data_IF_278105363131
#
_entry.id   IF_278105363131
#
_cell.length_a   1.000
_cell.length_b   1.000
_cell.length_c   1.000
_cell.angle_alpha   90.00
_cell.angle_beta   90.00
_cell.angle_gamma   90.00
#
_symmetry.space_group_name_H-M   'P 1'
#
loop_
_entity.id
_entity.type
_entity.pdbx_description
1 polymer ?
#
# COMPACT_ATOMS: atom_id res chain seq x y z
N UNK A 1 -0.32 23.94 29.96
CA UNK A 1 1.12 24.17 30.18
C UNK A 1 1.56 23.01 29.16
N UNK A 2 1.51 23.72 28.03
CA UNK A 2 1.24 22.90 26.98
C UNK A 2 1.78 21.86 26.53
N UNK A 3 1.37 20.75 25.96
CA UNK A 3 2.12 19.28 25.81
C UNK A 3 2.03 19.43 23.98
N UNK A 4 3.05 19.92 23.71
CA UNK A 4 3.34 19.87 22.11
C UNK A 4 3.82 18.38 21.93
N UNK A 5 3.46 17.24 20.97
CA UNK A 5 3.96 16.19 20.84
C UNK A 5 5.58 16.31 19.41
N UNK A 6 6.43 15.15 19.90
CA UNK A 6 7.61 15.62 18.68
C UNK A 6 7.21 14.70 17.51
N UNK A 7 6.99 15.55 16.36
CA UNK A 7 6.10 14.99 15.22
C UNK A 7 7.76 14.02 15.08
N UNK A 8 7.53 12.93 15.27
CA UNK A 8 8.23 11.93 14.54
C UNK A 8 7.71 11.57 12.67
N UNK A 9 8.49 12.04 12.01
CA UNK A 9 7.78 11.26 10.38
C UNK A 9 7.89 9.50 10.40
N UNK A 10 6.84 9.39 10.49
CA UNK A 10 6.27 7.77 10.44
C UNK A 10 6.41 7.34 9.14
N UNK A 11 7.27 6.34 9.06
CA UNK A 11 7.46 6.08 7.05
C UNK A 11 5.97 5.20 6.81
N UNK A 12 5.12 6.33 6.65
CA UNK A 12 4.25 5.50 5.23
C UNK A 12 3.83 6.92 4.80
N UNK A 13 3.89 6.71 3.29
CA UNK A 13 3.85 7.13 2.03
C UNK A 13 3.08 9.00 1.96
N UNK A 14 3.41 10.02 2.33
CA UNK A 14 2.46 11.28 2.41
C UNK A 14 2.72 12.08 3.14
N UNK A 15 3.85 12.60 2.16
CA UNK A 15 4.82 14.17 3.26
C UNK A 15 3.86 15.05 3.48
N UNK A 16 3.21 15.32 4.93
CA UNK A 16 2.73 16.59 5.11
C UNK A 16 4.05 16.65 6.37
N UNK A 17 4.40 18.17 6.35
CA UNK A 17 5.40 18.11 7.04
C UNK A 17 5.22 18.65 8.32
N UNK A 18 6.04 18.05 9.02
CA UNK A 18 5.92 17.80 10.55
C UNK A 18 4.74 19.47 11.35
N UNK A 19 5.01 20.13 10.94
CA UNK A 19 4.24 21.51 10.78
C UNK A 19 2.79 21.39 10.75
N UNK A 20 2.23 20.82 9.76
CA UNK A 20 1.07 20.48 9.76
C UNK A 20 0.13 19.60 9.98
N UNK A 21 1.36 18.20 11.09
CA UNK A 21 0.89 17.73 11.97
C UNK A 21 0.36 18.08 13.58
N UNK A 22 1.41 18.89 13.65
CA UNK A 22 1.51 19.96 15.00
C UNK A 22 -0.09 20.51 14.94
N UNK A 23 0.35 20.97 13.64
CA UNK A 23 -1.17 22.40 13.98
C UNK A 23 -2.60 21.34 13.41
N UNK A 24 -2.50 20.53 12.90
CA UNK A 24 -3.53 19.30 13.29
C UNK A 24 -4.10 18.36 14.86
N UNK A 25 -3.30 18.27 15.26
CA UNK A 25 -3.38 18.00 16.42
C UNK A 25 -3.73 19.08 17.47
N UNK A 26 -2.70 20.14 17.46
CA UNK A 26 -3.32 21.92 17.91
C UNK A 26 -4.74 21.95 17.65
N UNK A 27 -5.40 21.77 16.57
CA UNK A 27 -6.94 22.13 16.02
C UNK A 27 -7.48 20.71 16.66
N UNK A 28 -7.23 19.67 16.69
CA UNK A 28 -8.00 18.73 17.61
C UNK A 28 -7.96 19.05 19.19
N UNK A 29 -7.24 19.35 19.60
CA UNK A 29 -7.00 19.78 21.20
C UNK A 29 -8.28 20.63 21.00
N UNK A 30 -8.04 21.49 20.71
CA UNK A 30 -8.68 23.02 20.32
C UNK A 30 -10.26 22.53 20.12
N UNK A 31 -10.74 21.59 19.68
CA UNK A 31 -12.27 20.85 19.20
C UNK A 31 -12.41 20.19 20.24
N UNK A 32 -11.96 19.65 21.18
CA UNK A 32 -12.26 18.38 22.12
C UNK A 32 -12.29 19.44 23.46
N UNK A 33 -12.12 20.89 23.73
CA UNK A 33 -11.84 21.18 25.09
C UNK A 33 -12.91 22.42 25.05
N UNK A 34 -14.20 22.34 24.04
CA UNK A 34 -15.06 22.51 23.91
C UNK A 34 -16.56 21.97 23.42
N UNK A 35 -15.70 20.92 22.81
CA UNK A 35 -17.09 19.95 21.96
C UNK A 35 -16.89 18.43 22.79
N UNK A 36 -16.68 17.63 23.18
CA UNK A 36 -15.99 15.94 23.20
C UNK A 36 -15.37 15.79 24.93
N UNK A 37 -16.10 16.00 25.66
CA UNK A 37 -15.46 15.48 27.45
C UNK A 37 -15.46 13.60 27.10
N UNK A 38 -16.11 13.48 26.48
CA UNK A 38 -16.09 11.75 26.51
C UNK A 38 -15.25 11.40 26.07
N UNK A 39 -14.80 11.90 24.83
CA UNK A 39 -13.81 11.65 23.86
C UNK A 39 -11.95 11.48 24.48
N UNK A 40 -12.20 12.62 25.11
CA UNK A 40 -10.78 12.85 26.00
C UNK A 40 -10.90 12.60 26.93
N UNK A 41 -12.10 12.02 28.15
CA UNK A 41 -11.27 10.42 28.43
C UNK A 41 -11.94 8.93 28.40
N UNK A 42 -12.08 9.13 27.10
CA UNK A 42 -11.95 7.36 26.00
C UNK A 42 -10.03 7.91 26.41
N UNK A 43 -9.26 8.62 25.72
CA UNK A 43 -8.22 8.97 24.98
C UNK A 43 -6.89 8.75 26.30
N UNK A 44 -7.46 9.38 27.40
CA UNK A 44 -7.04 9.33 28.54
C UNK A 44 -7.04 7.70 29.45
N UNK A 45 -7.69 7.01 29.25
CA UNK A 45 -8.27 5.46 30.10
C UNK A 45 -8.39 5.74 31.36
N UNK A 46 -8.84 4.44 31.68
CA UNK A 46 -8.74 4.83 33.33
C UNK A 46 -7.90 5.12 33.59
N UNK A 47 -7.81 6.02 35.13
CA UNK A 47 -6.98 6.42 35.59
C UNK A 47 -5.94 4.77 36.29
N UNK A 48 -5.43 4.58 35.77
CA UNK A 48 -4.09 3.34 36.48
C UNK A 48 -3.93 4.68 37.07
N UNK A 49 -3.98 4.11 38.76
CA UNK A 49 -3.17 4.57 40.05
C UNK A 49 -2.25 5.27 39.91
N UNK A 50 -2.08 6.74 39.81
CA UNK A 50 -0.96 7.47 40.44
C UNK A 50 0.54 6.95 40.75
N UNK A 51 1.12 6.83 39.93
CA UNK A 51 2.75 7.51 39.11
C UNK A 51 2.97 8.93 39.02
N UNK A 52 3.93 9.68 39.40
CA UNK A 52 4.22 10.84 39.16
C UNK A 52 4.89 11.20 37.83
N UNK A 53 4.83 11.84 36.84
CA UNK A 53 5.36 12.80 36.17
C UNK A 53 6.96 11.97 35.42
N UNK A 54 6.57 11.40 34.50
CA UNK A 54 7.35 11.33 33.29
C UNK A 54 6.56 11.69 32.34
N UNK A 55 6.29 13.00 30.98
CA UNK A 55 6.10 13.25 29.60
C UNK A 55 6.29 12.08 29.20
N UNK A 56 4.42 12.02 29.06
CA UNK A 56 4.12 10.49 28.21
C UNK A 56 4.44 11.18 26.72
N UNK A 57 5.70 10.94 26.12
CA UNK A 57 5.61 10.89 24.65
C UNK A 57 4.76 10.64 23.92
N UNK A 58 3.55 11.43 23.69
CA UNK A 58 2.97 10.27 22.76
C UNK A 58 3.53 10.96 21.44
N UNK A 59 3.33 9.73 20.46
CA UNK A 59 3.86 10.15 19.14
C UNK A 59 2.16 9.67 18.40
N UNK A 60 2.60 10.67 17.61
CA UNK A 60 1.22 11.35 16.74
C UNK A 60 1.73 10.64 15.02
N UNK A 61 1.00 9.95 14.51
CA UNK A 61 1.12 9.77 12.96
C UNK A 61 0.06 9.62 11.99
N UNK A 62 0.27 10.83 11.17
CA UNK A 62 -0.73 10.70 10.50
C UNK A 62 -0.89 9.58 9.46
N UNK A 63 -1.76 8.74 9.13
CA UNK A 63 -2.06 7.58 8.30
C UNK A 63 -3.26 7.94 6.90
N UNK A 64 -3.15 7.24 5.93
CA UNK A 64 -3.58 7.54 5.17
C UNK A 64 -4.21 5.94 4.25
N UNK A 65 -5.71 5.82 4.50
CA UNK A 65 -6.32 4.65 4.10
C UNK A 65 -7.10 5.04 2.68
N UNK A 66 -5.89 4.14 1.94
CA UNK A 66 -6.16 3.69 0.39
C UNK A 66 -7.72 2.58 0.08
N UNK A 67 -8.40 2.58 -0.05
CA UNK A 67 -9.74 1.74 -0.27
C UNK A 67 -9.36 0.98 -1.04
N UNK A 68 -9.63 -0.59 -1.35
CA UNK A 68 -9.59 -1.23 -2.45
C UNK A 68 -11.28 -1.08 -3.47
N UNK A 69 -10.81 -0.91 -4.55
CA UNK A 69 -12.36 -0.80 -5.39
C UNK A 69 -12.87 -1.99 -5.56
N UNK A 70 -14.53 -1.96 -4.76
CA UNK A 70 -15.09 -2.85 -5.93
C UNK A 70 -16.54 -2.94 -5.70
N UNK A 71 -17.34 -3.59 -6.40
CA UNK A 71 -18.54 -3.07 -6.60
C UNK A 71 -19.93 -2.59 -5.87
N UNK A 72 -19.00 -2.54 -4.74
CA UNK A 72 -19.81 -1.53 -3.08
C UNK A 72 -19.33 -0.09 -2.98
N UNK A 73 -17.86 0.13 -3.36
CA UNK A 73 -16.76 1.03 -3.74
C UNK A 73 -16.63 1.31 -4.61
N UNK A 74 -17.17 2.24 -6.07
CA UNK A 74 -16.51 2.56 -7.30
C UNK A 74 -15.42 3.29 -7.73
N UNK A 75 -15.82 4.30 -6.41
CA UNK A 75 -13.71 5.42 -6.31
C UNK A 75 -13.90 5.70 -4.42
N UNK A 76 -13.53 4.56 -4.21
CA UNK A 76 -13.37 4.65 -2.60
C UNK A 76 -11.73 5.99 -2.79
N UNK A 77 -12.38 7.14 -2.45
CA UNK A 77 -11.55 8.56 -1.75
C UNK A 77 -10.66 8.26 -0.65
N UNK A 78 -9.57 8.15 -0.58
CA UNK A 78 -8.40 7.76 0.41
C UNK A 78 -8.79 8.47 1.57
N UNK A 79 -9.14 7.77 2.55
CA UNK A 79 -9.12 8.28 4.10
C UNK A 79 -7.97 8.50 4.69
N UNK A 80 -8.00 9.48 5.35
CA UNK A 80 -6.97 10.04 6.61
C UNK A 80 -7.52 9.50 7.63
N UNK A 81 -6.63 9.00 8.57
CA UNK A 81 -6.82 9.23 10.16
C UNK A 81 -6.24 9.21 10.64
N UNK A 82 -6.02 9.88 12.14
CA UNK A 82 -4.47 10.16 13.15
C UNK A 82 -4.47 8.64 13.95
N UNK A 83 -3.05 8.43 14.29
CA UNK A 83 -2.94 7.63 15.26
C UNK A 83 -1.99 8.20 16.08
N UNK A 84 -2.72 7.83 17.38
CA UNK A 84 -1.99 8.40 18.84
C UNK A 84 -1.64 6.99 19.30
N UNK A 85 -0.55 7.01 19.72
CA UNK A 85 0.17 5.92 20.15
C UNK A 85 0.99 6.72 21.01
N UNK A 86 0.31 5.89 22.28
CA UNK A 86 0.95 6.08 24.03
C UNK A 86 1.30 4.60 24.00
N UNK A 87 3.14 4.46 23.90
CA UNK A 87 4.00 2.96 23.73
C UNK A 87 3.83 3.27 25.08
N UNK A 88 3.84 4.02 25.98
CA UNK A 88 4.08 3.71 27.44
C UNK A 88 3.37 3.28 28.53
N UNK A 89 1.76 3.61 28.08
CA UNK A 89 0.72 2.46 28.58
C UNK A 89 -0.06 1.79 27.81
N UNK A 90 0.87 1.45 26.41
CA UNK A 90 0.65 0.32 25.68
C UNK A 90 -1.03 0.56 25.07
N UNK A 91 -1.04 1.74 24.65
CA UNK A 91 -1.96 1.91 24.25
C UNK A 91 -2.17 3.07 22.75
N UNK A 92 -2.46 2.33 21.55
CA UNK A 92 -3.19 3.51 19.77
C UNK A 92 -4.08 3.48 19.86
N UNK A 93 -4.32 4.70 19.70
CA UNK A 93 -5.70 4.68 19.33
C UNK A 93 -6.09 5.85 18.16
N UNK A 94 -7.19 5.41 17.11
CA UNK A 94 -7.38 5.66 15.79
C UNK A 94 -8.29 6.54 15.59
N UNK A 95 -8.16 7.90 14.86
CA UNK A 95 -8.85 9.14 14.91
C UNK A 95 -9.45 9.01 13.33
N UNK A 96 -10.56 9.04 12.70
CA UNK A 96 -11.08 8.82 11.49
C UNK A 96 -10.57 10.30 11.75
N UNK A 97 -10.26 11.06 10.33
CA UNK A 97 -10.70 12.52 9.86
C UNK A 97 -11.32 12.19 8.71
N UNK A 98 -12.29 13.61 9.07
CA UNK A 98 -13.11 14.27 7.94
C UNK A 98 -12.43 15.67 7.14
N UNK A 99 -12.40 15.14 5.78
CA UNK A 99 -12.25 16.93 4.96
C UNK A 99 -13.10 17.56 4.63
N UNK A 100 -12.99 18.68 4.69
CA UNK A 100 -14.09 19.57 4.01
C UNK A 100 -13.50 20.12 2.34
N UNK A 101 -14.15 20.58 1.93
CA UNK A 101 -13.94 21.08 0.39
C UNK A 101 -13.16 22.59 0.36
N UNK A 102 -13.08 23.23 1.61
CA UNK A 102 -11.68 24.37 1.65
C UNK A 102 -10.37 23.45 2.65
N UNK A 103 -10.28 22.28 2.82
CA UNK A 103 -9.13 21.18 2.99
C UNK A 103 -8.77 21.69 4.60
N UNK A 104 -10.08 21.79 5.44
CA UNK A 104 -10.09 21.96 6.90
C UNK A 104 -10.29 20.17 7.67
N UNK A 105 -9.72 19.93 8.55
CA UNK A 105 -9.54 18.44 8.37
C UNK A 105 -9.86 18.52 10.03
N UNK A 106 -11.10 17.54 10.21
CA UNK A 106 -12.10 17.20 11.71
C UNK A 106 -12.23 15.94 11.92
N UNK A 107 -11.82 15.83 13.26
CA UNK A 107 -11.99 14.55 13.48
C UNK A 107 -13.34 14.09 13.86
N UNK A 108 -13.69 12.77 13.13
CA UNK A 108 -15.37 12.50 13.39
C UNK A 108 -15.29 11.72 14.67
N UNK A 109 -16.52 11.65 15.71
CA UNK A 109 -16.79 10.95 16.56
C UNK A 109 -17.19 9.65 16.42
N UNK A 110 -17.24 9.12 15.07
CA UNK A 110 -17.80 7.78 14.45
C UNK A 110 -16.31 7.23 14.62
N UNK A 111 -16.53 5.95 14.18
CA UNK A 111 -15.60 4.61 13.81
C UNK A 111 -14.07 4.86 15.14
N UNK A 112 -14.54 5.63 16.10
CA UNK A 112 -13.30 5.91 16.94
C UNK A 112 -12.86 4.40 17.47
N UNK A 113 -11.32 3.61 17.20
CA UNK A 113 -11.29 2.72 18.64
C UNK A 113 -9.88 2.91 18.86
N UNK A 114 -9.69 1.85 19.92
CA UNK A 114 -8.60 1.86 20.71
C UNK A 114 -7.79 0.35 20.32
N UNK A 115 -6.73 0.34 20.65
CA UNK A 115 -6.10 -1.09 20.63
C UNK A 115 -4.75 -1.07 22.36
N UNK A 116 -5.07 -1.70 23.04
CA UNK A 116 -4.84 -1.77 24.10
C UNK A 116 -4.35 -2.87 24.87
N UNK A 117 -2.50 -3.40 25.04
CA UNK A 117 -2.40 -4.00 25.75
C UNK A 117 -1.79 -3.65 26.92
N UNK A 118 -2.38 -4.46 28.19
CA UNK A 118 -2.19 -4.49 29.06
C UNK A 118 -1.44 -5.72 29.80
N UNK A 119 -1.19 -5.61 31.41
CA UNK A 119 -0.66 -6.89 31.58
C UNK A 119 -1.63 -6.92 33.58
N UNK A 120 -1.80 -8.66 33.49
CA UNK A 120 -2.52 -8.78 34.20
C UNK A 120 -2.13 -9.85 35.11
N UNK A 121 -1.68 -9.85 36.46
CA UNK A 121 -1.09 -11.39 37.05
C UNK A 121 0.18 -12.24 36.25
N UNK A 122 0.73 -11.48 35.36
CA UNK A 122 1.88 -12.20 34.47
C UNK A 122 1.45 -13.01 33.44
N UNK A 123 0.16 -12.28 32.89
CA UNK A 123 -0.47 -12.80 31.47
C UNK A 123 -0.88 -11.68 30.56
N UNK A 124 -0.58 -11.42 29.29
CA UNK A 124 -0.66 -9.77 28.71
C UNK A 124 -1.97 -10.39 27.67
N UNK A 125 -2.74 -9.35 27.71
CA UNK A 125 -3.84 -9.02 27.05
C UNK A 125 -4.02 -8.08 26.03
N UNK A 126 -4.71 -8.40 25.11
CA UNK A 126 -4.91 -7.43 24.18
C UNK A 126 -6.57 -7.19 24.12
N UNK A 127 -7.17 -5.61 23.92
CA UNK A 127 -7.92 -5.42 24.17
C UNK A 127 -8.80 -4.18 23.07
N UNK A 128 -9.59 -4.72 22.79
CA UNK A 128 -10.08 -3.49 21.24
C UNK A 128 -10.65 -2.86 21.87
N UNK A 129 -11.13 -1.44 22.32
CA UNK A 129 -12.16 -0.61 22.67
C UNK A 129 -12.39 0.20 21.73
N UNK A 130 -13.79 0.50 21.58
CA UNK A 130 -14.93 1.36 20.34
C UNK A 130 -15.45 2.27 21.17
N UNK A 131 -15.00 3.40 20.59
CA UNK A 131 -15.74 4.91 21.50
C UNK A 131 -16.85 5.28 20.85
N UNK A 132 -18.01 5.36 21.40
CA UNK A 132 -19.50 4.91 21.08
C UNK A 132 -19.72 4.11 20.01
N UNK A 133 -19.99 2.69 20.22
CA UNK A 133 -20.39 1.56 19.65
C UNK A 133 -21.72 2.15 18.86
N UNK A 134 -22.34 2.50 18.55
CA UNK A 134 -23.79 2.90 18.46
C UNK A 134 -23.77 3.84 17.37
N UNK A 135 -22.45 4.74 16.86
CA UNK A 135 -22.03 5.93 15.53
C UNK A 135 -20.65 4.99 14.97
N UNK A 136 -20.77 3.24 15.41
CA UNK A 136 -19.77 2.73 14.17
C UNK A 136 -20.40 2.08 12.78
N UNK A 137 -20.38 3.29 11.80
CA UNK A 137 -20.48 2.73 10.55
C UNK A 137 -19.51 2.07 9.51
N UNK A 138 -19.87 0.94 9.56
CA UNK A 138 -18.92 -0.33 8.64
C UNK A 138 -19.38 0.12 6.89
N UNK A 139 -18.61 0.10 6.48
CA UNK A 139 -18.16 0.10 5.26
C UNK A 139 -17.86 -1.54 4.41
N UNK A 140 -16.96 -1.96 5.17
CA UNK A 140 -15.93 -3.50 5.31
C UNK A 140 -15.27 -3.72 4.37
N UNK A 141 -14.35 -2.47 4.15
CA UNK A 141 -13.55 -1.66 3.59
C UNK A 141 -12.43 -1.22 4.05
N UNK A 142 -12.35 -0.01 4.37
CA UNK A 142 -11.69 0.90 5.87
C UNK A 142 -12.53 0.65 7.12
N UNK A 143 -13.39 0.59 7.10
CA UNK A 143 -14.11 0.45 8.50
C UNK A 143 -14.46 -0.92 8.91
N UNK A 144 -13.90 -2.29 8.83
CA UNK A 144 -14.84 -3.47 9.21
C UNK A 144 -15.81 -3.87 10.28
N UNK A 145 -16.51 -5.10 9.48
CA UNK A 145 -17.80 -5.37 11.03
C UNK A 145 -17.17 -5.06 12.59
N UNK A 146 -17.44 -4.48 13.55
CA UNK A 146 -16.79 -4.45 14.82
C UNK A 146 -16.62 -6.31 15.04
N UNK A 147 -17.52 -7.52 14.70
CA UNK A 147 -17.60 -8.32 14.95
C UNK A 147 -15.84 -8.91 14.57
N UNK A 148 -15.30 -8.66 13.47
CA UNK A 148 -13.87 -8.79 12.64
C UNK A 148 -12.87 -7.85 13.63
N UNK A 149 -13.23 -7.34 14.17
CA UNK A 149 -12.01 -6.67 15.24
C UNK A 149 -12.10 -7.35 16.56
N UNK A 150 -13.04 -7.77 16.71
CA UNK A 150 -12.61 -8.84 18.15
C UNK A 150 -12.10 -10.13 17.87
N UNK A 151 -13.03 -10.93 16.69
CA UNK A 151 -12.79 -12.14 16.59
C UNK A 151 -11.31 -12.80 15.08
N UNK A 152 -11.16 -11.76 14.83
CA UNK A 152 -9.86 -12.08 13.77
C UNK A 152 -8.54 -10.94 14.22
N UNK A 153 -8.73 -9.72 14.39
CA UNK A 153 -7.91 -8.44 14.68
C UNK A 153 -6.92 -9.23 15.67
N UNK A 154 -7.85 -9.63 17.07
CA UNK A 154 -7.50 -9.50 18.12
C UNK A 154 -6.17 -11.01 18.39
N UNK A 155 -7.00 -11.89 17.68
CA UNK A 155 -6.04 -13.28 16.93
C UNK A 155 -4.72 -13.28 16.11
N UNK A 156 -4.77 -12.49 15.23
CA UNK A 156 -3.24 -11.95 14.44
C UNK A 156 -2.40 -10.83 15.01
N UNK A 157 -3.10 -10.13 16.13
CA UNK A 157 -2.28 -9.45 16.77
C UNK A 157 -0.97 -10.10 17.43
N UNK A 158 -1.92 -10.92 18.79
CA UNK A 158 -1.36 -11.58 19.25
C UNK A 158 -0.72 -12.82 19.03
N UNK A 159 -1.01 -13.37 17.90
CA UNK A 159 0.07 -14.21 17.11
C UNK A 159 1.03 -13.18 16.56
N UNK A 160 1.14 -11.73 15.84
CA UNK A 160 2.27 -11.60 15.58
C UNK A 160 3.18 -10.54 16.82
N UNK A 161 2.32 -10.54 17.95
CA UNK A 161 3.36 -10.43 19.10
C UNK A 161 4.15 -11.29 19.25
N UNK A 162 3.97 -12.47 19.21
CA UNK A 162 4.88 -13.58 19.52
C UNK A 162 5.87 -13.60 18.59
N UNK A 163 5.21 -13.85 17.35
CA UNK A 163 6.35 -13.94 16.03
C UNK A 163 8.05 -13.17 16.29
N UNK A 164 8.90 -13.80 16.64
CA UNK A 164 10.31 -13.08 16.60
C UNK A 164 10.84 -12.16 15.21
N UNK A 165 9.70 -12.81 14.15
CA UNK A 165 10.66 -11.65 13.12
C UNK A 165 11.20 -10.47 13.05
N UNK A 166 12.14 -10.00 13.18
CA UNK A 166 12.68 -8.92 12.53
C UNK A 166 12.00 -8.12 11.57
N UNK A 167 10.94 -7.76 11.67
CA UNK A 167 10.47 -6.84 10.58
C UNK A 167 11.13 -5.62 10.63
N UNK A 168 11.81 -5.75 10.07
CA UNK A 168 12.38 -4.10 9.86
C UNK A 168 11.41 -4.44 7.74
N UNK A 169 10.81 -4.12 7.83
CA UNK A 169 10.29 -3.22 6.58
C UNK A 169 11.02 -2.55 5.91
N UNK A 170 12.22 -3.16 5.39
CA UNK A 170 13.53 -1.76 4.58
C UNK A 170 11.69 -0.60 3.64
N UNK A 171 12.95 0.59 4.14
CA UNK A 171 12.04 1.19 3.43
C UNK A 171 11.75 1.44 2.30
N UNK A 172 10.87 0.91 1.59
CA UNK A 172 10.80 1.12 0.31
C UNK A 172 10.80 2.09 -0.61
N UNK A 173 11.63 2.08 -1.60
CA UNK A 173 12.69 2.92 -2.89
C UNK A 173 11.20 3.95 -2.93
N UNK A 174 9.72 3.80 -2.68
CA UNK A 174 8.78 4.26 -2.86
C UNK A 174 8.78 5.19 -4.17
N UNK A 175 8.94 5.07 -5.52
CA UNK A 175 9.36 5.96 -6.76
C UNK A 175 8.61 5.71 -7.28
N UNK A 176 6.65 5.49 -6.90
CA UNK A 176 5.73 6.27 -7.76
C UNK A 176 5.01 6.30 -5.99
N UNK A 177 3.82 7.34 -6.86
CA UNK A 177 2.67 7.72 -5.84
C UNK A 177 1.81 6.17 -5.97
N UNK A 178 1.66 5.26 -4.15
CA UNK A 178 1.02 4.66 -3.78
C UNK A 178 -0.73 5.35 -4.57
N UNK A 179 -1.42 6.42 -4.95
CA UNK A 179 -2.82 6.68 -5.14
C UNK A 179 -2.53 6.69 -6.61
N UNK A 180 -1.58 7.23 -7.47
CA UNK A 180 -1.57 6.77 -8.60
C UNK A 180 -1.63 5.28 -8.90
N UNK A 181 -0.26 4.67 -8.66
CA UNK A 181 -0.47 3.14 -8.27
C UNK A 181 -1.99 2.39 -8.38
N UNK A 182 -2.67 2.66 -7.55
CA UNK A 182 -3.76 1.89 -6.78
C UNK A 182 -4.85 2.21 -7.66
N UNK A 183 -5.10 3.11 -8.80
CA UNK A 183 -5.44 3.90 -9.49
C UNK A 183 -5.60 2.71 -10.93
N UNK A 184 -4.09 3.24 -11.21
CA UNK A 184 -3.45 2.61 -12.53
C UNK A 184 -3.71 0.58 -12.30
N UNK A 185 -3.43 0.06 -11.47
CA UNK A 185 -3.91 -1.24 -11.19
C UNK A 185 -5.18 -1.67 -11.02
N UNK A 186 -6.50 -0.54 -10.45
CA UNK A 186 -8.01 -1.22 -10.36
C UNK A 186 -8.33 -1.11 -11.87
N UNK A 187 -7.64 0.19 -12.97
CA UNK A 187 -8.24 0.25 -14.19
C UNK A 187 -7.40 -1.28 -14.79
N UNK A 188 -6.63 -1.07 -14.41
CA UNK A 188 -5.78 -2.79 -15.56
C UNK A 188 -6.30 -3.85 -15.45
N UNK A 189 -6.90 -4.26 -14.21
CA UNK A 189 -7.35 -5.28 -13.62
C UNK A 189 -8.87 -5.23 -14.08
N UNK A 190 -9.68 -4.36 -14.25
CA UNK A 190 -10.91 -4.32 -14.57
C UNK A 190 -10.82 -4.60 -16.67
N UNK A 191 -9.92 -3.85 -16.48
CA UNK A 191 -9.54 -3.65 -18.30
C UNK A 191 -9.33 -5.43 -18.34
N UNK A 192 -8.41 -6.22 -17.81
CA UNK A 192 -8.11 -7.90 -17.90
C UNK A 192 -8.23 -9.21 -17.14
N UNK A 193 -9.32 -8.18 -16.75
CA UNK A 193 -10.47 -9.34 -15.48
C UNK A 193 -10.65 -10.77 -16.37
N UNK A 194 -11.49 -10.47 -18.00
CA UNK A 194 -11.57 -11.33 -18.45
C UNK A 194 -10.37 -12.78 -18.98
N UNK A 195 -9.46 -12.08 -18.74
CA UNK A 195 -8.09 -13.18 -18.90
C UNK A 195 -7.99 -14.20 -18.08
N UNK A 196 -8.56 -13.89 -17.16
CA UNK A 196 -8.23 -15.15 -15.69
C UNK A 196 -9.75 -16.01 -16.24
N UNK A 197 -10.51 -16.06 -16.93
CA UNK A 197 -11.50 -16.26 -17.38
C UNK A 197 -11.36 -17.99 -18.42
N UNK A 198 -10.64 -17.11 -19.09
CA UNK A 198 -9.90 -17.52 -20.31
C UNK A 198 -8.47 -18.01 -20.68
N UNK A 199 -7.84 -18.15 -19.37
CA UNK A 199 -6.36 -18.57 -19.25
C UNK A 199 -6.36 -20.22 -19.35
N UNK A 200 -5.15 -20.23 -20.76
CA UNK A 200 -5.57 -21.70 -21.06
C UNK A 200 -3.96 -22.75 -20.30
N UNK A 201 -3.24 -21.73 -19.22
CA UNK A 201 -2.13 -22.26 -18.82
C UNK A 201 -2.78 -23.35 -17.08
N UNK A 202 -1.63 -24.22 -17.11
CA UNK A 202 -2.29 -24.93 -15.79
C UNK A 202 -1.37 -24.19 -14.54
N UNK A 203 -1.74 -22.80 -14.58
CA UNK A 203 -1.60 -22.37 -13.38
C UNK A 203 -2.35 -21.35 -12.88
N UNK A 204 -2.61 -21.08 -11.44
CA UNK A 204 -3.52 -20.51 -10.79
C UNK A 204 -3.13 -18.70 -12.08
N UNK A 205 -4.87 -18.35 -12.56
CA UNK A 205 -5.24 -17.42 -13.03
C UNK A 205 -5.03 -16.47 -12.01
N UNK A 206 -5.70 -16.12 -11.31
CA UNK A 206 -6.14 -15.11 -10.42
C UNK A 206 -4.59 -14.82 -10.17
N UNK A 207 -3.81 -15.68 -9.28
CA UNK A 207 -2.67 -15.17 -9.13
C UNK A 207 -1.73 -14.94 -10.03
N UNK A 208 -1.46 -14.86 -11.47
CA UNK A 208 -0.87 -14.63 -12.60
C UNK A 208 -0.91 -13.49 -13.43
N UNK A 209 -2.29 -13.74 -13.54
CA UNK A 209 -2.50 -12.57 -14.12
C UNK A 209 -2.58 -10.82 -13.43
N UNK A 210 -2.82 -11.11 -12.23
CA UNK A 210 -2.74 -10.29 -11.32
C UNK A 210 -1.60 -9.59 -11.02
N UNK A 211 -0.56 -10.35 -11.05
CA UNK A 211 0.82 -10.25 -10.72
C UNK A 211 1.26 -9.76 -11.84
N UNK A 212 1.50 -10.10 -13.08
CA UNK A 212 1.81 -9.19 -14.25
C UNK A 212 0.88 -7.73 -14.14
N UNK A 213 -0.40 -7.36 -13.84
CA UNK A 213 -1.19 -6.44 -13.76
C UNK A 213 -0.44 -5.27 -13.36
N UNK A 214 -0.14 -5.70 -12.04
CA UNK A 214 0.40 -5.29 -11.03
C UNK A 214 1.45 -4.79 -11.42
N UNK A 215 3.37 -5.40 -11.92
CA UNK A 215 4.26 -4.61 -12.94
C UNK A 215 3.82 -3.92 -14.11
N UNK A 216 2.62 -4.23 -14.81
CA UNK A 216 2.76 -2.86 -15.85
C UNK A 216 1.89 -1.98 -15.74
N UNK A 217 1.17 -1.88 -14.22
CA UNK A 217 0.65 -0.50 -13.40
C UNK A 217 1.99 0.11 -13.06
N UNK A 218 2.82 -0.72 -12.29
CA UNK A 218 4.06 0.21 -11.74
C UNK A 218 4.94 0.63 -13.18
N UNK A 219 5.59 0.14 -14.02
CA UNK A 219 5.67 0.55 -15.06
C UNK A 219 5.76 1.59 -15.76
N UNK A 220 4.36 1.31 -16.20
CA UNK A 220 3.50 2.45 -16.93
C UNK A 220 3.79 4.12 -16.26
N UNK A 221 3.40 3.67 -14.69
CA UNK A 221 3.49 5.03 -14.11
C UNK A 221 4.82 5.90 -13.95
N UNK A 222 6.08 4.52 -13.68
CA UNK A 222 7.22 4.92 -14.19
C UNK A 222 7.73 5.79 -14.76
N UNK A 223 7.94 5.15 -16.11
CA UNK A 223 8.01 5.70 -17.30
C UNK A 223 7.10 6.94 -17.92
N UNK A 224 5.86 7.31 -16.86
CA UNK A 224 5.36 8.35 -17.44
C UNK A 224 5.60 9.71 -16.79
N UNK A 225 6.43 9.67 -15.60
CA UNK A 225 7.22 10.51 -14.48
C UNK A 225 8.37 10.65 -15.28
N UNK A 226 8.94 9.88 -15.89
CA UNK A 226 10.16 9.69 -16.08
C UNK A 226 10.01 10.72 -17.49
N UNK A 227 9.15 10.26 -18.23
CA UNK A 227 8.96 11.42 -19.37
C UNK A 227 8.63 12.92 -19.28
N UNK A 228 7.42 12.71 -18.31
CA UNK A 228 7.39 14.15 -18.15
C UNK A 228 8.42 15.24 -17.30
N UNK A 229 9.60 14.06 -16.60
CA UNK A 229 10.18 15.13 -15.86
C UNK A 229 11.28 15.47 -17.00
N UNK A 230 11.59 14.05 -17.88
CA UNK A 230 12.47 14.16 -18.91
C UNK A 230 12.14 15.38 -20.27
N UNK A 231 10.99 16.00 -20.10
CA UNK A 231 10.19 16.31 -21.61
C UNK A 231 10.14 15.74 -22.79
N UNK A 232 10.16 14.16 -22.55
CA UNK A 232 10.22 13.43 -23.53
C UNK A 232 8.63 13.15 -23.89
N UNK A 233 8.74 12.54 -24.95
CA UNK A 233 6.91 12.30 -25.88
C UNK A 233 7.06 10.97 -26.47
N UNK A 234 8.46 10.67 -26.62
CA UNK A 234 8.29 8.98 -26.83
C UNK A 234 8.20 7.94 -26.01
N UNK A 235 7.42 7.06 -26.11
CA UNK A 235 7.17 5.91 -25.05
C UNK A 235 8.36 5.21 -25.17
N UNK A 236 8.74 4.78 -23.87
CA UNK A 236 10.24 3.77 -23.71
C UNK A 236 9.76 2.46 -23.87
N UNK A 237 10.54 2.36 -24.64
CA UNK A 237 10.81 1.28 -25.43
C UNK A 237 11.70 0.15 -24.17
N UNK A 238 11.03 -1.34 -24.39
CA UNK A 238 11.59 -2.53 -23.59
C UNK A 238 11.73 -3.96 -23.85
N UNK A 239 12.85 -4.92 -23.67
CA UNK A 239 12.63 -6.14 -24.03
C UNK A 239 12.08 -7.22 -21.98
N UNK A 240 11.56 -8.01 -22.40
CA UNK A 240 11.61 -9.00 -21.40
C UNK A 240 12.19 -10.42 -21.84
N UNK A 241 12.98 -10.49 -20.62
CA UNK A 241 13.96 -11.40 -20.95
C UNK A 241 13.35 -12.68 -19.80
N UNK A 242 12.85 -13.55 -20.43
CA UNK A 242 12.48 -14.88 -19.85
C UNK A 242 11.11 -14.33 -19.60
N UNK A 243 10.22 -13.95 -20.66
CA UNK A 243 9.28 -13.16 -20.66
C UNK A 243 7.55 -14.48 -19.86
N UNK A 244 8.05 -15.59 -19.86
CA UNK A 244 7.52 -17.09 -19.68
C UNK A 244 5.63 -16.52 -20.37
N UNK A 245 4.71 -16.17 -19.82
CA UNK A 245 3.65 -16.64 -20.19
C UNK A 245 3.59 -14.96 -21.62
N UNK A 246 4.09 -14.28 -21.29
CA UNK A 246 4.12 -13.14 -22.01
C UNK A 246 2.85 -12.44 -21.87
N UNK A 247 2.52 -11.88 -20.51
CA UNK A 247 1.09 -11.26 -20.71
C UNK A 247 1.47 -9.90 -20.11
N UNK A 248 2.71 -9.78 -19.45
CA UNK A 248 3.31 -8.50 -18.83
C UNK A 248 3.97 -7.59 -20.61
N UNK A 249 4.18 -8.56 -21.29
CA UNK A 249 4.45 -8.10 -22.71
C UNK A 249 3.27 -7.26 -23.51
N UNK A 250 2.04 -8.53 -23.62
CA UNK A 250 1.13 -7.49 -24.28
C UNK A 250 0.48 -6.80 -23.68
N UNK A 251 0.71 -6.57 -21.57
CA UNK A 251 -0.01 -5.11 -21.26
C UNK A 251 0.35 -4.22 -22.15
N UNK A 252 1.83 -4.01 -21.63
CA UNK A 252 2.81 -2.71 -22.10
C UNK A 252 2.66 -2.55 -23.54
N UNK A 253 2.94 -3.40 -24.44
CA UNK A 253 2.68 -3.53 -26.02
C UNK A 253 1.39 -2.57 -26.36
N UNK A 254 0.03 -3.04 -25.97
CA UNK A 254 -1.24 -2.60 -25.78
C UNK A 254 -1.23 -1.26 -25.29
N UNK A 255 -0.84 -0.83 -24.11
CA UNK A 255 -0.48 0.49 -23.93
C UNK A 255 0.06 1.15 -24.57
N UNK A 256 0.93 0.73 -25.80
CA UNK A 256 1.49 1.51 -26.67
C UNK A 256 3.19 1.72 -26.74
N UNK A 257 3.56 0.64 -25.70
CA UNK A 257 5.01 0.83 -25.55
C UNK A 257 6.20 -0.17 -26.42
N UNK A 258 6.62 -0.10 -27.25
CA UNK A 258 7.68 -0.55 -28.37
C UNK A 258 8.18 -1.87 -27.40
N UNK A 259 7.91 -2.82 -27.89
CA UNK A 259 8.64 -4.62 -27.04
C UNK A 259 8.59 -5.32 -27.83
N UNK A 260 9.12 -6.45 -27.02
CA UNK A 260 9.34 -7.63 -27.13
C UNK A 260 9.40 -8.83 -25.80
N UNK A 261 8.96 -9.58 -25.83
CA UNK A 261 9.40 -11.00 -24.89
C UNK A 261 10.17 -12.00 -25.58
N UNK A 262 11.30 -12.37 -25.02
CA UNK A 262 11.47 -13.70 -25.55
C UNK A 262 11.64 -14.86 -23.98
N UNK A 263 11.15 -15.79 -24.20
CA UNK A 263 11.55 -16.93 -23.76
C UNK A 263 11.91 -18.58 -24.40
N UNK A 264 12.55 -19.18 -23.87
CA UNK A 264 12.95 -20.44 -24.17
C UNK A 264 11.90 -21.16 -24.22
N UNK A 265 10.90 -21.15 -23.75
CA UNK A 265 9.83 -22.10 -24.33
C UNK A 265 8.58 -20.86 -24.69
N UNK A 266 8.00 -21.46 -25.73
CA UNK A 266 6.34 -20.83 -26.24
C UNK A 266 5.09 -21.11 -24.85
N UNK A 267 4.83 -20.95 -24.58
CA UNK A 267 3.48 -21.16 -24.26
C UNK A 267 1.63 -21.07 -24.72
N UNK A 268 1.23 -21.63 -24.71
CA UNK A 268 -0.22 -21.93 -25.33
C UNK A 268 -0.93 -20.35 -25.27
N UNK A 269 -0.60 -19.46 -24.42
CA UNK A 269 -1.69 -18.13 -24.04
C UNK A 269 -1.18 -17.44 -25.04
N UNK A 270 -0.25 -17.84 -25.81
CA UNK A 270 0.83 -16.50 -26.92
C UNK A 270 -0.09 -16.33 -28.29
N UNK A 271 -0.91 -17.82 -28.48
CA UNK A 271 -1.57 -17.51 -29.73
C UNK A 271 -3.18 -16.98 -29.45
N UNK A 272 -3.54 -16.64 -28.47
CA UNK A 272 -4.49 -15.46 -27.76
C UNK A 272 -4.03 -14.19 -27.83
N UNK A 273 -2.80 -13.72 -28.26
CA UNK A 273 -2.15 -12.22 -28.15
C UNK A 273 -2.63 -11.82 -29.28
N UNK A 274 -3.03 -10.63 -29.45
CA UNK A 274 -3.19 -9.77 -31.44
C UNK A 274 -1.27 -9.65 -31.49
N UNK A 275 -1.73 -9.30 -32.93
CA UNK A 275 -0.26 -9.29 -33.45
C UNK A 275 0.61 -7.47 -33.09
N UNK A 276 -0.21 -6.86 -32.20
CA UNK A 276 1.14 -5.86 -31.19
C UNK A 276 2.04 -6.98 -30.34
N UNK A 277 1.22 -7.48 -30.27
CA UNK A 277 2.35 -8.55 -29.02
C UNK A 277 3.12 -9.16 -29.77
N UNK A 278 4.66 -9.07 -29.72
CA UNK A 278 5.69 -9.95 -30.10
C UNK A 278 6.48 -10.80 -29.04
N UNK A 279 6.22 -11.68 -29.44
CA UNK A 279 7.03 -12.75 -28.70
C UNK A 279 7.57 -13.91 -29.23
N UNK A 280 9.13 -14.07 -28.80
CA UNK A 280 10.37 -15.07 -29.68
C UNK A 280 10.79 -15.94 -28.52
N UNK A 281 10.29 -17.24 -29.47
CA UNK A 281 10.63 -18.53 -28.69
C UNK A 281 12.67 -18.42 -28.93
N UNK A 282 13.05 -18.76 -28.00
CA UNK A 282 14.14 -18.15 -28.23
C UNK A 282 15.47 -18.91 -26.92
N UNK A 283 16.57 -19.42 -26.41
CA UNK A 283 17.27 -19.23 -25.46
C UNK A 283 18.29 -17.94 -25.46
N UNK A 284 18.30 -17.11 -24.20
CA UNK A 284 19.28 -16.23 -24.25
C UNK A 284 19.94 -16.76 -23.57
N UNK A 285 21.45 -16.10 -24.09
CA UNK A 285 22.95 -16.81 -23.69
C UNK A 285 23.47 -16.13 -23.61
N UNK A 286 23.52 -15.38 -22.67
CA UNK A 286 24.79 -14.15 -22.25
C UNK A 286 25.96 -13.81 -22.56
N UNK A 287 25.93 -12.94 -23.45
CA UNK A 287 27.00 -12.94 -24.47
C UNK A 287 26.95 -11.48 -24.83
N UNK A 288 28.37 -11.09 -25.92
CA UNK A 288 28.06 -10.04 -26.87
C UNK A 288 27.23 -9.21 -27.80
N UNK A 289 26.39 -10.48 -27.92
CA UNK A 289 25.57 -10.92 -29.17
C UNK A 289 23.62 -10.04 -28.59
N UNK A 290 24.04 -10.09 -27.03
CA UNK A 290 22.26 -10.12 -26.65
C UNK A 290 22.63 -9.00 -25.52
N UNK A 291 23.27 -8.07 -26.22
CA UNK A 291 23.27 -6.60 -25.27
C UNK A 291 22.16 -5.67 -25.59
N UNK A 292 21.21 -5.73 -26.32
CA UNK A 292 20.19 -5.13 -26.47
C UNK A 292 20.16 -3.40 -26.28
N UNK A 293 21.18 -2.97 -27.52
CA UNK A 293 21.84 -1.44 -26.95
C UNK A 293 20.71 -0.22 -27.31
N UNK A 294 19.46 -0.57 -28.39
CA UNK A 294 18.67 -0.27 -28.98
C UNK A 294 17.42 -0.14 -27.90
N UNK A 295 17.23 -0.69 -26.89
CA UNK A 295 16.40 -0.62 -25.73
C UNK A 295 16.19 0.47 -24.63
N UNK A 296 15.40 1.25 -24.21
CA UNK A 296 15.57 1.98 -23.14
C UNK A 296 15.47 1.10 -21.58
N UNK A 297 14.80 -0.08 -22.39
CA UNK A 297 14.73 -1.01 -20.61
C UNK A 297 14.69 -2.32 -20.67
N UNK A 298 15.15 -3.16 -19.72
CA UNK A 298 15.25 -4.85 -19.53
C UNK A 298 14.43 -4.85 -18.62
N UNK A 299 13.43 -5.80 -18.66
CA UNK A 299 12.57 -6.41 -17.59
C UNK A 299 12.98 -8.25 -17.91
N UNK A 300 12.98 -8.50 -15.97
CA UNK A 300 13.15 -9.97 -16.22
C UNK A 300 12.17 -10.19 -14.57
N UNK A 301 10.99 -10.44 -14.72
CA UNK A 301 10.17 -10.32 -14.00
C UNK A 301 9.96 -12.23 -13.38
N UNK A 302 10.50 -12.81 -14.79
CA UNK A 302 10.27 -14.55 -14.77
C UNK A 302 11.97 -15.17 -15.44
N UNK A 303 12.81 -14.17 -15.21
CA UNK A 303 13.74 -14.71 -15.77
C UNK A 303 14.56 -15.72 -15.36
N UNK A 304 13.81 -16.46 -13.96
CA UNK A 304 14.65 -17.63 -13.06
C UNK A 304 16.03 -17.81 -13.59
N UNK A 305 16.91 -18.86 -14.20
CA UNK A 305 18.38 -18.66 -14.43
C UNK A 305 18.65 -17.81 -15.14
N UNK A 306 18.29 -16.69 -15.58
CA UNK A 306 18.94 -15.28 -15.84
C UNK A 306 18.94 -14.03 -15.23
N UNK A 307 18.31 -14.32 -13.97
CA UNK A 307 18.19 -13.67 -13.01
C UNK A 307 19.31 -12.23 -12.58
N UNK A 308 20.62 -13.44 -12.12
CA UNK A 308 22.05 -12.67 -12.38
C UNK A 308 22.40 -12.01 -13.26
N UNK A 309 21.71 -12.03 -14.72
CA UNK A 309 22.46 -11.84 -15.89
C UNK A 309 21.63 -10.76 -16.04
N UNK A 310 20.66 -10.30 -15.81
CA UNK A 310 19.82 -9.58 -16.16
C UNK A 310 20.62 -8.13 -15.89
N UNK A 311 21.59 -8.11 -14.68
CA UNK A 311 22.34 -6.59 -14.71
C UNK A 311 23.42 -6.30 -15.48
N UNK A 312 23.95 -7.51 -15.57
CA UNK A 312 25.33 -7.48 -16.05
C UNK A 312 24.77 -7.25 -17.84
N UNK A 313 23.84 -7.78 -18.70
CA UNK A 313 23.45 -7.40 -19.45
C UNK A 313 23.16 -5.71 -19.67
N UNK A 314 22.01 -4.93 -19.15
CA UNK A 314 21.90 -4.24 -18.57
C UNK A 314 22.96 -3.09 -18.44
N UNK A 315 24.33 -3.13 -18.02
CA UNK A 315 25.23 -2.19 -17.74
C UNK A 315 26.25 -2.11 -19.06
N UNK A 316 25.94 -2.80 -20.10
CA UNK A 316 26.80 -2.51 -21.04
C UNK A 316 26.15 -1.96 -22.78
#
# INVERSE_FOLDING_TARGET
>A
GGFGPAGEAGVGGGDSPASDLDSLWDAFFQSLDGGHPELLAFLSGPAAGSQPEAPSELSVVLRTLIPKTGPRCPLAVPRRELVVQDVLSGTVTFLPLEEDDGGNVKVETSNVYQIRLSQSQEEWFISILIFCPERWHSDGIVYPQPAWLGEELLARLARWSVESKKSGFKSTLSLISIIKYSKTYQMLKEKYKDMVKVWPEVTDPEKFVYEDVAIAAYLLILWEEERAELHLTAKQSFIDLGCGNGLLVHILSTEGHPGRGIDVRRRKIWDMYGPQTCLEEGAITPSDKTLFPDVDWLIGNHSDELTPWVPVIAAR
#
